data_IF_756258756036
#
_entry.id   IF_756258756036
#
_cell.length_a   1.000
_cell.length_b   1.000
_cell.length_c   1.000
_cell.angle_alpha   90.00
_cell.angle_beta   90.00
_cell.angle_gamma   90.00
#
_symmetry.space_group_name_H-M   'P 1'
#
loop_
_entity.id
_entity.type
_entity.pdbx_description
1 polymer ?
#
# COMPACT_ATOMS: atom_id res chain seq x y z
N UNK A 1 0.79 30.72 -14.36
CA UNK A 1 0.80 29.21 -14.97
C UNK A 1 1.56 28.58 -14.21
N UNK A 2 0.64 27.62 -13.67
CA UNK A 2 1.24 26.81 -12.74
C UNK A 2 1.53 25.36 -13.50
N UNK A 3 3.19 25.03 -13.15
CA UNK A 3 3.68 23.79 -13.73
C UNK A 3 3.44 22.66 -12.59
N UNK A 4 2.06 21.85 -13.20
CA UNK A 4 2.16 20.34 -12.82
C UNK A 4 3.25 19.16 -13.52
N UNK A 5 4.03 18.33 -12.96
CA UNK A 5 4.98 17.61 -13.47
C UNK A 5 4.02 16.63 -13.43
N UNK A 6 4.10 16.38 -14.89
CA UNK A 6 3.68 15.16 -15.23
C UNK A 6 3.54 13.84 -14.30
N UNK A 7 2.77 13.22 -13.82
CA UNK A 7 2.63 12.00 -12.96
C UNK A 7 3.24 11.97 -11.51
N UNK A 8 3.18 13.19 -11.45
CA UNK A 8 2.86 13.48 -9.76
C UNK A 8 1.67 14.54 -9.22
N UNK A 9 0.64 13.39 -8.23
CA UNK A 9 -0.33 13.57 -7.90
C UNK A 9 -0.95 14.84 -6.78
N UNK A 10 -1.16 15.73 -7.27
CA UNK A 10 -1.44 17.33 -6.62
C UNK A 10 -1.45 17.21 -4.78
N UNK A 11 -1.64 15.94 -4.42
CA UNK A 11 -2.15 15.30 -3.02
C UNK A 11 -1.66 13.99 -2.88
N UNK A 12 -1.30 13.60 -1.39
CA UNK A 12 -0.68 12.32 -1.18
C UNK A 12 -1.04 12.29 0.69
N UNK A 13 -1.86 10.71 1.22
CA UNK A 13 -1.70 10.88 2.57
C UNK A 13 -1.58 9.61 2.85
N UNK A 14 -0.95 9.23 3.57
CA UNK A 14 -0.72 8.05 4.35
C UNK A 14 -0.83 7.44 5.64
N UNK A 15 -1.59 6.90 5.94
CA UNK A 15 -2.24 6.76 7.45
C UNK A 15 -1.86 4.96 8.31
N UNK A 16 -0.97 5.07 9.25
CA UNK A 16 -1.30 2.82 9.16
C UNK A 16 -1.34 3.35 10.89
N UNK A 17 -1.51 2.25 11.51
CA UNK A 17 -1.97 2.27 12.48
C UNK A 17 -1.88 0.49 13.21
N UNK A 18 -0.77 0.53 14.23
CA UNK A 18 -0.68 -0.66 14.65
C UNK A 18 -1.06 -1.11 15.95
N UNK A 19 -2.21 -2.07 16.68
CA UNK A 19 -2.68 -2.67 18.06
C UNK A 19 -2.38 -3.70 18.16
N UNK A 20 -1.57 -3.83 19.60
CA UNK A 20 -1.14 -5.01 20.53
C UNK A 20 -2.81 -5.50 20.59
N UNK A 21 -3.02 -6.81 20.85
CA UNK A 21 -4.05 -6.96 21.01
C UNK A 21 -4.01 -7.61 22.57
N UNK A 22 -4.25 -6.68 23.68
CA UNK A 22 -3.90 -7.59 25.14
C UNK A 22 -4.41 -8.70 25.52
N UNK A 23 -5.56 -9.35 24.82
CA UNK A 23 -6.40 -10.46 25.36
C UNK A 23 -5.43 -11.78 24.54
N UNK A 24 -4.33 -11.92 23.62
CA UNK A 24 -3.86 -12.47 22.80
C UNK A 24 -2.19 -12.23 22.72
N UNK A 25 -1.40 -12.41 24.15
CA UNK A 25 0.04 -11.81 23.94
C UNK A 25 0.68 -12.53 22.59
N UNK A 26 1.72 -11.75 22.17
CA UNK A 26 2.35 -11.31 20.80
C UNK A 26 1.59 -11.16 19.60
N UNK A 27 -0.07 -11.19 19.48
CA UNK A 27 -0.64 -10.52 18.35
C UNK A 27 -0.42 -8.68 18.69
N UNK A 28 -0.37 -8.89 16.85
CA UNK A 28 -0.59 -7.24 16.14
C UNK A 28 -0.99 -7.65 15.16
N UNK A 29 -2.41 -6.32 15.28
CA UNK A 29 -3.08 -6.50 14.28
C UNK A 29 -2.26 -4.73 13.45
N UNK A 30 -2.32 -4.61 11.97
CA UNK A 30 -1.71 -3.61 11.59
C UNK A 30 -2.99 -3.03 10.50
N UNK A 31 -3.22 -1.69 10.34
CA UNK A 31 -4.26 -1.62 9.23
C UNK A 31 -3.53 0.12 8.70
N UNK A 32 -3.86 0.31 7.74
CA UNK A 32 -3.50 1.59 6.76
C UNK A 32 -4.04 1.67 5.31
N UNK A 33 -3.69 3.09 4.91
CA UNK A 33 -4.18 3.56 3.81
C UNK A 33 -3.44 4.45 3.08
N UNK A 34 -3.57 4.53 2.20
CA UNK A 34 -2.59 5.56 1.01
C UNK A 34 -3.84 6.13 0.21
N UNK A 35 -4.10 7.48 0.16
CA UNK A 35 -4.56 8.31 -0.67
C UNK A 35 -3.75 8.68 -1.97
N UNK A 36 -4.19 9.07 -3.54
CA UNK A 36 -3.48 9.54 -4.23
C UNK A 36 -4.33 10.31 -5.03
N UNK A 37 -4.15 11.82 -4.65
CA UNK A 37 -4.94 12.55 -5.49
C UNK A 37 -4.48 12.35 -7.09
N UNK A 38 -5.76 13.06 -7.99
CA UNK A 38 -5.68 13.66 -9.00
C UNK A 38 -4.37 13.61 -9.37
N UNK A 39 -3.90 12.86 -11.08
CA UNK A 39 -2.21 13.30 -11.63
C UNK A 39 -2.41 13.56 -12.81
N UNK A 40 -1.88 14.53 -13.99
CA UNK A 40 -2.06 15.01 -15.00
C UNK A 40 -0.99 13.75 -15.84
N UNK A 41 -1.66 13.24 -16.55
CA UNK A 41 -1.41 12.01 -17.38
C UNK A 41 -0.31 12.61 -18.32
N UNK A 42 -0.15 13.65 -19.40
CA UNK A 42 0.66 14.07 -19.66
C UNK A 42 0.99 15.56 -19.31
N UNK A 43 2.74 16.12 -20.05
CA UNK A 43 2.89 17.47 -19.72
C UNK A 43 1.95 18.51 -20.32
N UNK A 44 1.05 18.24 -21.29
CA UNK A 44 0.08 19.05 -21.84
C UNK A 44 -1.56 19.70 -20.98
N UNK A 45 -1.21 18.80 -19.52
CA UNK A 45 -3.03 18.47 -18.89
C UNK A 45 -3.77 18.27 -19.46
N UNK A 46 -4.01 17.49 -20.42
CA UNK A 46 -5.03 17.21 -21.88
C UNK A 46 -5.53 15.82 -21.24
N UNK A 47 -5.34 15.12 -20.23
CA UNK A 47 -5.87 14.02 -19.73
C UNK A 47 -5.83 14.14 -18.27
N UNK A 48 -6.60 13.65 -16.90
CA UNK A 48 -6.34 13.42 -15.87
C UNK A 48 -6.38 11.69 -15.55
N UNK A 49 -5.94 11.35 -14.27
CA UNK A 49 -5.75 10.37 -13.74
C UNK A 49 -6.48 10.33 -12.79
N UNK A 50 -7.69 9.79 -12.23
CA UNK A 50 -8.45 9.71 -11.27
C UNK A 50 -7.83 9.37 -10.13
N UNK A 51 -7.68 10.03 -8.74
CA UNK A 51 -7.59 9.56 -7.78
C UNK A 51 -8.35 8.40 -7.00
N UNK A 52 -6.79 7.73 -6.44
CA UNK A 52 -8.01 6.25 -5.49
C UNK A 52 -7.37 6.07 -4.25
N UNK A 53 -8.13 5.26 -3.56
CA UNK A 53 -7.13 5.27 -2.32
C UNK A 53 -6.85 3.45 -1.84
N UNK A 54 -6.19 2.86 -1.82
CA UNK A 54 -5.58 1.85 -1.39
C UNK A 54 -5.72 1.44 -0.19
N UNK A 55 -6.53 0.62 0.82
CA UNK A 55 -6.44 0.31 1.93
C UNK A 55 -5.58 -1.45 1.71
N UNK A 56 -4.36 -1.27 2.94
CA UNK A 56 -3.58 -2.63 3.49
C UNK A 56 -4.20 -2.52 4.99
N UNK A 57 -3.51 -4.19 5.16
CA UNK A 57 -3.43 -4.65 6.66
C UNK A 57 -3.30 -6.16 6.89
N UNK A 58 -2.86 -6.60 8.03
CA UNK A 58 -2.21 -7.74 8.58
C UNK A 58 -2.07 -7.73 9.69
N UNK A 59 -1.84 -8.97 10.08
CA UNK A 59 -1.58 -9.51 11.47
C UNK A 59 0.39 -10.06 11.39
N UNK A 60 0.36 -9.81 12.52
CA UNK A 60 1.96 -10.85 13.01
C UNK A 60 1.51 -11.36 14.36
N UNK A 61 1.89 -12.66 14.42
CA UNK A 61 1.68 -13.42 15.87
C UNK A 61 3.40 -13.60 16.48
N UNK A 62 3.94 -13.16 17.19
CA UNK A 62 5.55 -13.58 17.83
C UNK A 62 5.05 -15.03 18.86
N UNK A 63 5.64 -15.84 19.10
CA UNK A 63 5.63 -16.65 19.68
C UNK A 63 7.05 -17.34 19.88
N UNK A 64 7.13 -18.16 20.86
CA UNK A 64 8.31 -19.02 21.02
C UNK A 64 7.48 -20.61 20.77
N UNK A 65 8.50 -21.71 19.65
CA UNK A 65 8.88 -22.64 19.52
C UNK A 65 10.09 -23.70 19.43
N UNK A 66 9.86 -24.64 20.22
CA UNK A 66 11.28 -25.23 20.60
C UNK A 66 12.29 -24.47 20.96
N UNK A 67 12.42 -23.51 21.64
CA UNK A 67 13.20 -22.46 22.32
C UNK A 67 13.64 -21.38 21.17
N UNK A 68 13.22 -21.21 20.30
CA UNK A 68 13.66 -20.64 18.62
C UNK A 68 12.08 -19.11 19.04
N UNK A 69 12.84 -18.40 18.94
CA UNK A 69 11.67 -16.86 18.11
C UNK A 69 11.26 -17.07 17.67
N UNK A 70 10.04 -17.10 16.81
CA UNK A 70 9.25 -17.36 15.29
C UNK A 70 8.06 -16.00 15.75
N UNK A 71 7.96 -15.69 14.39
CA UNK A 71 6.91 -14.48 14.20
C UNK A 71 6.12 -15.01 12.77
N UNK A 72 5.21 -15.16 12.69
CA UNK A 72 4.29 -15.61 11.81
C UNK A 72 3.70 -14.13 11.49
N UNK A 73 3.17 -13.77 9.65
CA UNK A 73 2.84 -12.83 9.37
C UNK A 73 2.06 -13.05 8.38
N UNK A 74 0.70 -12.34 8.63
CA UNK A 74 -0.16 -12.33 7.37
C UNK A 74 -0.68 -11.21 6.79
N UNK A 75 -0.10 -10.64 5.57
CA UNK A 75 -0.60 -9.21 4.97
C UNK A 75 -1.45 -9.41 3.87
N UNK A 76 -2.39 -8.18 3.53
CA UNK A 76 -3.32 -8.17 2.61
C UNK A 76 -3.28 -6.99 1.90
N UNK A 77 -2.36 -6.19 0.57
CA UNK A 77 -2.59 -5.01 -0.26
C UNK A 77 -3.29 -5.10 -1.18
N UNK A 78 -4.03 -3.77 -1.32
CA UNK A 78 -5.19 -3.35 -1.96
C UNK A 78 -6.26 -4.56 -1.61
N UNK A 79 -6.53 -4.49 0.13
CA UNK A 79 -7.59 -5.16 0.77
C UNK A 79 -8.96 -4.87 0.16
N UNK A 80 -9.47 -3.98 -0.15
CA UNK A 80 -10.40 -3.43 -0.93
C UNK A 80 -10.91 -3.75 -2.84
N UNK A 81 -9.40 -4.34 -3.14
CA UNK A 81 -9.38 -4.54 -4.51
C UNK A 81 -10.09 -3.70 -5.51
N UNK A 82 -9.64 -2.52 -5.35
CA UNK A 82 -9.39 -1.22 -5.85
C UNK A 82 -9.05 -1.40 -7.46
N UNK A 83 -9.79 -1.33 -8.86
CA UNK A 83 -8.94 -1.22 -9.91
C UNK A 83 -8.77 0.01 -9.96
N UNK A 84 -7.57 0.69 -10.28
CA UNK A 84 -7.05 1.77 -10.22
C UNK A 84 -5.69 1.85 -11.49
N UNK A 85 -5.38 3.36 -12.34
CA UNK A 85 -4.90 3.45 -13.05
C UNK A 85 -3.63 4.34 -12.02
N UNK A 86 -2.29 3.70 -12.26
CA UNK A 86 -1.66 4.21 -12.05
C UNK A 86 -0.81 5.18 -12.85
N UNK A 87 0.03 6.49 -12.69
CA UNK A 87 1.14 7.05 -13.68
C UNK A 87 2.00 6.13 -13.83
N UNK A 88 2.18 5.90 -15.19
CA UNK A 88 3.82 5.15 -15.38
C UNK A 88 5.11 5.91 -15.56
N UNK A 89 6.05 4.97 -14.73
CA UNK A 89 7.18 6.06 -14.87
C UNK A 89 8.30 6.37 -15.78
N UNK A 90 7.95 6.46 -16.64
CA UNK A 90 8.40 7.19 -18.34
C UNK A 90 8.86 8.33 -18.85
N UNK A 91 10.10 8.52 -18.56
CA UNK A 91 10.29 10.11 -18.51
C UNK A 91 9.49 10.54 -19.97
N UNK A 92 8.44 11.81 -19.45
CA UNK A 92 7.63 12.56 -20.91
C UNK A 92 6.74 12.74 -20.12
N UNK A 93 5.89 11.81 -19.24
CA UNK A 93 4.35 11.03 -18.76
C UNK A 93 3.63 11.04 -20.23
N UNK A 94 2.54 9.92 -20.06
CA UNK A 94 1.50 9.45 -21.37
C UNK A 94 1.18 8.44 -20.94
N UNK A 95 1.77 7.49 -20.42
CA UNK A 95 1.80 6.00 -19.83
C UNK A 95 0.80 5.82 -18.88
N UNK A 96 0.19 4.57 -18.57
CA UNK A 96 -0.86 3.93 -17.53
C UNK A 96 -0.97 2.89 -17.85
N UNK A 97 -0.33 2.74 -16.03
CA UNK A 97 0.06 1.00 -16.08
C UNK A 97 -1.58 0.75 -15.10
N UNK A 98 -1.58 -0.78 -15.33
CA UNK A 98 -3.15 -0.97 -13.98
C UNK A 98 -2.31 -1.21 -13.19
N UNK A 99 -2.40 -0.63 -11.78
CA UNK A 99 -2.69 -1.04 -10.56
C UNK A 99 -2.80 -2.20 -10.20
N UNK A 100 -1.72 -2.67 -8.95
CA UNK A 100 -1.39 -3.82 -8.29
C UNK A 100 -2.77 -4.37 -7.91
N UNK A 101 -3.29 -5.61 -8.27
CA UNK A 101 -4.87 -6.09 -7.94
C UNK A 101 -4.00 -6.55 -6.28
N UNK A 102 -5.36 -6.89 -5.40
CA UNK A 102 -5.39 -7.12 -4.09
C UNK A 102 -4.63 -8.98 -3.98
N UNK A 103 -3.49 -8.40 -3.08
CA UNK A 103 -2.27 -9.40 -3.19
C UNK A 103 -2.26 -9.95 -1.34
N UNK A 104 -2.14 -11.06 -1.55
CA UNK A 104 -1.86 -11.75 -0.01
C UNK A 104 -0.41 -12.64 0.21
N UNK A 105 0.10 -12.29 1.35
CA UNK A 105 1.34 -13.01 1.92
C UNK A 105 1.50 -13.53 2.66
N UNK A 106 1.98 -14.78 3.08
CA UNK A 106 2.24 -15.07 4.29
C UNK A 106 3.72 -15.41 4.52
N UNK A 107 4.44 -14.85 5.86
CA UNK A 107 5.63 -14.98 5.77
C UNK A 107 5.74 -15.26 7.29
N UNK A 108 6.87 -16.33 7.39
CA UNK A 108 7.71 -16.89 8.63
C UNK A 108 8.72 -16.49 9.35
N UNK A 109 9.45 -15.80 10.31
CA UNK A 109 10.73 -15.54 10.57
C UNK A 109 10.81 -16.07 11.71
N UNK A 110 12.06 -17.14 11.57
CA UNK A 110 12.51 -17.66 13.01
C UNK A 110 13.90 -17.12 13.07
N UNK A 111 13.95 -16.90 14.42
CA UNK A 111 15.62 -16.40 15.03
C UNK A 111 16.15 -17.47 15.62
N UNK A 112 17.46 -18.09 14.98
CA UNK A 112 18.33 -19.18 15.27
C UNK A 112 19.55 -19.16 16.65
#
# INVERSE_FOLDING_TARGET
>A
MYWSTSGAPDQQFTLQTNYNVEAIPGLTLNLGGKFHGEAALNAANAWEVPSYTLIYGGVSYATQIDNHAVTLIGSVDNLLDEEYWAVGDSYGGGNLRIGEPRTVALKVKVDF
#
